data_IF_485447550566
#
_entry.id   IF_485447550566
#
_cell.length_a   1.000
_cell.length_b   1.000
_cell.length_c   1.000
_cell.angle_alpha   90.00
_cell.angle_beta   90.00
_cell.angle_gamma   90.00
#
_symmetry.space_group_name_H-M   'P 1'
#
loop_
_entity.id
_entity.type
_entity.pdbx_description
1 polymer ?
#
# COMPACT_ATOMS: atom_id res chain seq x y z
N UNK A 1 -23.03 -15.75 -48.88
CA UNK A 1 -23.26 -14.24 -49.58
C UNK A 1 -22.17 -13.68 -48.72
N UNK A 2 -22.12 -12.14 -49.68
CA UNK A 2 -20.45 -11.71 -48.85
C UNK A 2 -20.91 -10.47 -47.59
N UNK A 3 -22.54 -10.27 -47.21
CA UNK A 3 -23.14 -9.74 -46.53
C UNK A 3 -22.44 -11.05 -45.50
N UNK A 4 -22.79 -12.46 -45.13
CA UNK A 4 -22.08 -12.71 -44.14
C UNK A 4 -21.05 -12.62 -43.48
N UNK A 5 -20.34 -13.11 -44.52
CA UNK A 5 -18.26 -12.97 -44.29
C UNK A 5 -18.65 -11.50 -43.80
N UNK A 6 -19.30 -9.86 -43.89
CA UNK A 6 -18.82 -8.56 -43.75
C UNK A 6 -19.27 -8.79 -42.26
N UNK A 7 -20.76 -9.28 -41.58
CA UNK A 7 -21.18 -9.69 -40.47
C UNK A 7 -19.99 -10.04 -39.77
N UNK A 8 -19.76 -11.26 -40.19
CA UNK A 8 -18.76 -11.85 -39.04
C UNK A 8 -17.25 -11.52 -38.76
N UNK A 9 -16.62 -10.26 -39.64
CA UNK A 9 -15.87 -9.53 -39.58
C UNK A 9 -15.80 -8.37 -38.51
N UNK A 10 -16.98 -7.65 -38.83
CA UNK A 10 -17.54 -6.67 -38.12
C UNK A 10 -17.78 -7.09 -36.83
N UNK A 11 -18.47 -7.87 -36.17
CA UNK A 11 -18.77 -8.30 -34.91
C UNK A 11 -17.44 -8.85 -34.30
N UNK A 12 -16.30 -9.80 -35.25
CA UNK A 12 -15.12 -9.89 -34.39
C UNK A 12 -14.30 -8.91 -34.17
N UNK A 13 -14.57 -8.10 -35.08
CA UNK A 13 -13.43 -6.67 -34.67
C UNK A 13 -14.42 -6.01 -33.74
N UNK A 14 -15.67 -5.39 -33.63
CA UNK A 14 -16.40 -4.96 -32.45
C UNK A 14 -15.80 -5.70 -31.10
N UNK A 15 -16.59 -6.82 -31.16
CA UNK A 15 -16.05 -7.82 -29.86
C UNK A 15 -14.88 -7.49 -29.39
N UNK A 16 -13.07 -8.26 -29.91
CA UNK A 16 -11.98 -7.71 -29.95
C UNK A 16 -11.57 -6.05 -29.13
N UNK A 17 -12.41 -5.04 -30.30
CA UNK A 17 -12.34 -3.67 -29.63
C UNK A 17 -12.94 -3.59 -27.77
N UNK A 18 -14.11 -3.91 -27.90
CA UNK A 18 -14.94 -4.17 -26.50
C UNK A 18 -13.92 -4.66 -25.34
N UNK A 19 -13.66 -5.71 -26.17
CA UNK A 19 -13.03 -6.58 -24.69
C UNK A 19 -11.62 -6.18 -24.34
N UNK A 20 -10.71 -5.29 -25.42
CA UNK A 20 -9.99 -4.65 -25.23
C UNK A 20 -9.86 -3.22 -24.09
N UNK A 21 -11.14 -2.78 -24.51
CA UNK A 21 -11.37 -1.04 -23.95
C UNK A 21 -11.73 -1.89 -22.35
N UNK A 22 -13.06 -3.00 -22.10
CA UNK A 22 -13.23 -3.21 -21.10
C UNK A 22 -12.12 -3.62 -19.74
N UNK A 23 -10.91 -4.78 -21.07
CA UNK A 23 -10.05 -5.27 -19.97
C UNK A 23 -8.74 -4.77 -19.23
N UNK A 24 -8.62 -3.13 -20.26
CA UNK A 24 -8.14 -2.10 -19.97
C UNK A 24 -8.77 -0.67 -18.78
N UNK A 25 -9.74 -0.96 -18.91
CA UNK A 25 -10.55 -0.19 -18.07
C UNK A 25 -10.67 -0.49 -16.68
N UNK A 26 -10.96 -1.65 -16.74
CA UNK A 26 -11.13 -2.71 -15.23
C UNK A 26 -9.55 -2.87 -14.83
N UNK A 27 -8.72 -3.23 -15.76
CA UNK A 27 -7.13 -3.53 -15.11
C UNK A 27 -6.74 -1.77 -14.95
N UNK A 28 -7.18 -0.87 -15.30
CA UNK A 28 -6.23 0.31 -14.87
C UNK A 28 -7.44 0.84 -13.62
N UNK A 29 -8.43 0.20 -13.26
CA UNK A 29 -9.09 0.52 -11.58
C UNK A 29 -8.65 -0.39 -10.89
N UNK A 30 -8.60 -1.60 -10.99
CA UNK A 30 -8.04 -2.63 -9.92
C UNK A 30 -6.72 -1.95 -9.23
N UNK A 31 -5.98 -2.11 -10.83
CA UNK A 31 -4.46 -1.43 -10.54
C UNK A 31 -4.27 -0.43 -9.53
N UNK A 32 -4.82 0.77 -10.03
CA UNK A 32 -4.92 2.05 -8.76
C UNK A 32 -5.90 1.78 -7.51
N UNK A 33 -6.95 0.55 -7.38
CA UNK A 33 -7.59 0.83 -6.33
C UNK A 33 -6.27 0.38 -5.17
N UNK A 34 -5.64 -0.98 -5.50
CA UNK A 34 -4.78 -1.67 -5.01
C UNK A 34 -3.48 -0.95 -4.64
N UNK A 35 -3.08 0.10 -5.53
CA UNK A 35 -1.86 0.75 -5.69
C UNK A 35 -2.08 1.61 -4.69
N UNK A 36 -4.08 1.91 -4.55
CA UNK A 36 -3.94 3.58 -3.24
C UNK A 36 -3.70 2.51 -2.05
N UNK A 37 -4.60 1.22 -1.47
CA UNK A 37 -4.59 0.78 -0.42
C UNK A 37 -3.69 0.22 -0.08
N UNK A 38 -2.74 -0.20 -0.43
CA UNK A 38 -0.79 -1.22 -0.22
C UNK A 38 -0.15 0.73 -0.02
N UNK A 39 -0.17 1.59 -0.70
CA UNK A 39 0.28 2.79 -0.59
C UNK A 39 0.29 3.70 1.14
N UNK A 40 -1.50 3.17 1.01
CA UNK A 40 -1.76 4.09 2.71
C UNK A 40 -1.58 2.69 3.80
N UNK A 41 -1.79 1.64 3.64
CA UNK A 41 -1.42 0.87 4.59
C UNK A 41 0.10 0.72 4.84
N UNK A 42 1.14 0.95 4.03
CA UNK A 42 2.76 1.24 4.12
C UNK A 42 2.79 2.58 4.74
N UNK A 43 1.90 4.00 4.10
CA UNK A 43 2.82 4.85 4.78
C UNK A 43 2.14 4.71 6.28
N UNK A 44 0.87 4.45 6.40
CA UNK A 44 0.41 4.28 7.97
C UNK A 44 1.16 3.20 9.09
N UNK A 45 1.82 2.45 8.77
CA UNK A 45 2.26 1.65 9.00
C UNK A 45 4.22 1.75 9.64
N UNK A 46 4.63 2.86 8.61
CA UNK A 46 5.86 3.92 8.62
C UNK A 46 5.65 4.83 9.70
N UNK A 47 4.32 5.59 9.24
CA UNK A 47 4.65 6.92 10.30
C UNK A 47 4.04 6.48 11.41
N UNK A 48 3.59 5.11 12.00
CA UNK A 48 3.47 4.65 13.30
C UNK A 48 4.51 3.90 13.96
N UNK A 49 5.52 3.72 13.24
CA UNK A 49 6.14 3.10 13.47
C UNK A 49 7.38 4.21 13.59
N UNK A 50 7.56 5.71 13.12
CA UNK A 50 8.24 6.70 13.03
C UNK A 50 8.15 7.44 14.68
N UNK A 51 6.56 7.33 14.56
CA UNK A 51 6.08 8.26 15.96
C UNK A 51 6.38 7.68 16.97
N UNK A 52 6.09 6.13 17.21
CA UNK A 52 6.30 5.29 18.57
C UNK A 52 8.18 5.87 18.60
N UNK A 53 9.40 5.91 17.29
CA UNK A 53 10.16 5.69 17.93
C UNK A 53 10.85 7.45 18.11
N UNK A 54 10.41 8.10 17.40
CA UNK A 54 10.28 9.52 18.36
C UNK A 54 9.72 9.14 19.71
N UNK A 55 8.69 8.95 19.99
CA UNK A 55 8.40 9.28 21.32
C UNK A 55 9.74 8.26 22.64
N UNK A 56 9.63 7.33 21.68
CA UNK A 56 10.82 6.48 22.67
C UNK A 56 12.08 7.20 22.94
N UNK A 57 12.60 8.24 21.96
CA UNK A 57 14.08 9.08 21.78
C UNK A 57 13.83 10.32 22.83
N UNK A 58 12.13 10.80 22.89
CA UNK A 58 11.85 12.01 23.79
C UNK A 58 12.01 11.65 25.28
N UNK A 59 11.27 10.21 25.81
CA UNK A 59 11.16 9.76 26.62
C UNK A 59 12.67 9.82 27.41
N UNK A 60 13.64 8.96 26.50
CA UNK A 60 14.51 8.88 27.14
C UNK A 60 15.26 10.49 26.95
N UNK A 61 14.93 10.98 26.28
CA UNK A 61 15.81 12.58 26.45
C UNK A 61 15.29 13.35 27.95
N UNK A 62 14.00 12.87 28.36
CA UNK A 62 13.57 13.57 29.31
C UNK A 62 13.67 12.82 30.80
N UNK A 63 14.49 12.08 30.57
CA UNK A 63 15.55 10.84 31.66
C UNK A 63 15.03 9.70 31.91
N UNK A 64 13.56 9.25 31.56
CA UNK A 64 12.81 7.93 31.53
C UNK A 64 13.70 6.91 31.43
N UNK A 65 13.51 5.78 32.74
CA UNK A 65 14.30 4.32 32.15
C UNK A 65 13.78 3.76 31.07
N UNK A 66 14.87 2.86 30.81
CA UNK A 66 14.26 2.47 29.62
C UNK A 66 13.24 1.30 30.08
N UNK A 67 12.83 0.67 30.70
CA UNK A 67 12.09 -0.63 31.08
C UNK A 67 10.47 0.47 30.99
N UNK A 68 10.43 1.91 31.57
CA UNK A 68 9.57 2.52 31.34
C UNK A 68 8.80 2.71 30.30
N UNK A 69 10.10 3.10 29.05
CA UNK A 69 10.10 3.48 28.08
C UNK A 69 9.17 1.98 27.04
N UNK A 70 9.69 1.30 27.27
CA UNK A 70 9.45 0.20 27.14
C UNK A 70 7.86 -0.04 27.31
N UNK A 71 7.50 -0.07 28.52
CA UNK A 71 5.82 -0.49 28.61
C UNK A 71 5.13 0.86 27.87
N UNK A 72 5.47 2.01 27.77
CA UNK A 72 4.83 2.71 27.07
C UNK A 72 4.73 2.62 25.92
N UNK A 73 6.01 2.42 25.13
CA UNK A 73 5.93 2.22 23.75
C UNK A 73 5.81 0.96 23.27
N UNK A 74 5.94 -0.35 23.99
CA UNK A 74 5.50 -1.49 23.78
C UNK A 74 6.85 -1.99 22.85
N UNK A 75 8.02 -1.11 22.66
CA UNK A 75 9.18 -1.31 21.91
C UNK A 75 10.09 -2.47 23.01
N UNK A 76 10.85 -3.44 22.81
CA UNK A 76 11.79 -4.48 23.12
C UNK A 76 12.67 -3.20 23.60
N UNK A 77 13.52 -3.92 24.72
CA UNK A 77 14.56 -2.93 25.71
C UNK A 77 15.55 -2.98 24.52
N UNK A 78 15.71 -3.96 24.04
CA UNK A 78 16.53 -4.38 23.14
C UNK A 78 17.01 -3.35 21.67
N UNK A 79 15.49 -3.15 21.23
CA UNK A 79 15.14 -2.24 20.41
C UNK A 79 15.14 -0.39 20.70
N UNK A 80 14.93 -0.58 21.90
CA UNK A 80 15.24 0.98 22.74
C UNK A 80 16.52 1.39 22.69
N UNK A 81 17.42 0.44 23.06
CA UNK A 81 19.04 -0.03 23.61
C UNK A 81 19.35 0.78 21.83
N UNK A 82 18.68 -0.33 20.63
CA UNK A 82 19.50 0.24 19.46
C UNK A 82 18.62 1.35 18.94
N UNK A 83 17.70 2.08 19.45
CA UNK A 83 17.44 3.13 18.86
C UNK A 83 18.45 4.72 19.33
N UNK A 84 19.09 4.31 20.17
CA UNK A 84 20.08 5.16 21.10
C UNK A 84 21.40 5.14 20.99
N UNK A 85 21.78 3.68 20.19
CA UNK A 85 23.56 3.79 19.65
C UNK A 85 23.44 4.89 18.58
#
# INVERSE_FOLDING_TARGET
STAKLEGLTEGRAEGRAEGRAEGRAEGRAEGRAEGIAEGRAKGLAEGRAEAILATARNLKSMGFPTEDISRATGLTIEDILNILR
#
